data_IF_968944627028
#
_entry.id   IF_968944627028
#
_cell.length_a   1.000
_cell.length_b   1.000
_cell.length_c   1.000
_cell.angle_alpha   90.00
_cell.angle_beta   90.00
_cell.angle_gamma   90.00
#
_symmetry.space_group_name_H-M   'P 1'
#
loop_
_entity.id
_entity.type
_entity.pdbx_description
1 polymer ?
#
# COMPACT_ATOMS: atom_id res chain seq x y z
N UNK A 1 -0.14 10.86 -1.48
CA UNK A 1 -0.72 9.81 -1.62
C UNK A 1 -1.57 8.94 -0.68
N UNK A 2 -2.30 7.77 -0.34
CA UNK A 2 -3.03 6.72 0.17
C UNK A 2 -2.77 5.74 -0.24
N UNK A 3 -2.98 4.84 0.07
CA UNK A 3 -4.10 3.18 -0.07
C UNK A 3 -4.65 2.92 0.94
N UNK A 4 -6.31 2.15 0.58
CA UNK A 4 -7.15 2.05 1.57
C UNK A 4 -7.51 0.40 0.78
N UNK A 5 -7.98 -0.56 1.71
CA UNK A 5 -9.02 -1.76 2.03
C UNK A 5 -10.11 -1.15 2.66
N UNK A 6 -11.07 -1.41 1.23
CA UNK A 6 -12.68 -1.23 1.74
C UNK A 6 -13.44 -2.56 1.58
N UNK A 7 -13.09 -3.05 3.31
CA UNK A 7 -14.47 -4.55 3.43
C UNK A 7 -15.81 -4.39 2.45
N UNK A 8 -16.32 -3.07 3.22
CA UNK A 8 -17.87 -2.49 2.49
C UNK A 8 -17.74 -2.41 1.80
N UNK A 9 -16.61 -2.47 0.62
CA UNK A 9 -16.86 -2.02 -1.00
C UNK A 9 -16.41 -3.32 -1.53
N UNK A 10 -15.56 -4.31 -1.07
CA UNK A 10 -14.82 -5.70 -1.19
C UNK A 10 -13.87 -5.04 -2.10
N UNK A 11 -12.92 -4.14 -1.82
CA UNK A 11 -12.14 -3.23 -3.17
C UNK A 11 -10.59 -2.99 -2.36
N UNK A 12 -9.88 -2.58 -2.70
CA UNK A 12 -8.29 -2.01 -2.48
C UNK A 12 -8.58 -0.77 -3.12
N UNK A 13 -8.40 0.71 -3.05
CA UNK A 13 -7.83 1.85 -3.80
C UNK A 13 -6.33 2.27 -3.57
N UNK A 14 -6.14 2.97 -4.31
CA UNK A 14 -4.89 3.94 -4.07
C UNK A 14 -5.03 4.82 -4.81
N UNK A 15 -5.00 6.29 -4.07
CA UNK A 15 -4.91 7.82 -4.57
C UNK A 15 -3.84 8.70 -4.66
N UNK A 16 -3.61 8.84 -5.42
CA UNK A 16 -1.95 9.49 -5.67
C UNK A 16 -2.54 10.82 -6.24
N UNK A 17 -2.25 11.92 -5.59
CA UNK A 17 -1.80 13.61 -6.03
C UNK A 17 -0.89 13.65 -6.01
N UNK A 18 -0.81 14.31 -6.80
CA UNK A 18 0.56 15.36 -7.50
C UNK A 18 0.59 16.99 -8.41
N UNK A 19 1.71 17.53 -8.30
CA UNK A 19 1.40 18.78 -8.98
C UNK A 19 0.66 19.04 -10.43
N UNK A 20 0.34 18.04 -11.03
CA UNK A 20 -0.54 17.91 -12.48
C UNK A 20 -2.07 16.82 -12.08
N UNK A 21 -2.04 16.62 -11.15
CA UNK A 21 -3.38 15.89 -10.97
C UNK A 21 -3.88 14.84 -10.11
N UNK A 22 -4.79 14.42 -9.78
CA UNK A 22 -4.95 12.93 -9.07
C UNK A 22 -5.21 11.49 -9.48
N UNK A 23 -4.88 10.88 -9.40
CA UNK A 23 -5.16 9.26 -10.15
C UNK A 23 -5.93 8.34 -9.10
N UNK A 24 -6.93 8.25 -8.94
CA UNK A 24 -7.48 6.99 -8.25
C UNK A 24 -7.40 5.86 -8.62
N UNK A 25 -6.91 4.38 -8.15
CA UNK A 25 -6.82 3.33 -8.75
C UNK A 25 -7.83 2.03 -8.12
N UNK A 26 -8.87 1.36 -8.46
CA UNK A 26 -9.60 0.39 -7.56
C UNK A 26 -9.29 -0.66 -8.52
N UNK A 27 -9.03 -1.32 -7.23
CA UNK A 27 -8.95 -3.03 -7.44
C UNK A 27 -9.80 -3.62 -6.54
N UNK A 28 -10.76 -3.98 -7.11
CA UNK A 28 -12.09 -5.04 -6.99
C UNK A 28 -11.47 -6.30 -6.73
N UNK A 29 -11.78 -6.67 -5.59
CA UNK A 29 -12.24 -8.30 -5.25
C UNK A 29 -12.34 -9.11 -6.81
N UNK A 30 -11.50 -10.15 -7.23
CA UNK A 30 -12.10 -11.19 -8.08
C UNK A 30 -12.90 -12.39 -7.53
N UNK A 31 -13.50 -12.90 -8.30
CA UNK A 31 -14.57 -13.88 -7.99
C UNK A 31 -14.18 -14.84 -6.57
N UNK A 32 -14.73 -15.17 -5.53
CA UNK A 32 -14.84 -15.64 -4.11
C UNK A 32 -13.38 -15.15 -3.54
N UNK A 33 -13.66 -13.84 -4.26
CA UNK A 33 -12.44 -13.44 -2.70
C UNK A 33 -12.77 -12.30 -2.10
N UNK A 34 -12.77 -12.16 -0.67
CA UNK A 34 -13.49 -11.39 0.15
C UNK A 34 -12.42 -10.55 1.17
N UNK A 35 -12.29 -9.26 1.15
CA UNK A 35 -11.32 -8.66 1.97
C UNK A 35 -12.07 -8.55 2.93
N UNK A 36 -11.22 -8.75 4.30
CA UNK A 36 -11.29 -8.45 5.59
C UNK A 36 -12.03 -9.97 6.27
N UNK A 37 -11.79 -11.09 5.63
CA UNK A 37 -12.35 -12.38 5.86
C UNK A 37 -11.13 -13.07 6.77
N UNK A 38 -10.32 -12.18 7.22
CA UNK A 38 -9.20 -12.70 8.00
C UNK A 38 -7.39 -13.10 7.22
N UNK A 39 -7.75 -13.48 6.14
CA UNK A 39 -7.14 -13.97 5.04
C UNK A 39 -6.02 -12.97 4.36
N UNK A 40 -4.75 -13.00 4.36
CA UNK A 40 -3.81 -12.23 3.92
C UNK A 40 -3.87 -11.93 2.44
N UNK A 41 -3.40 -10.49 2.35
CA UNK A 41 -3.84 -10.11 1.05
C UNK A 41 -2.32 -9.46 0.70
N UNK A 42 -1.96 -9.54 -0.62
CA UNK A 42 -0.39 -9.04 -0.70
C UNK A 42 -0.72 -8.05 -1.81
N UNK A 43 -0.37 -7.03 -1.68
CA UNK A 43 -0.66 -5.46 -2.19
C UNK A 43 0.68 -4.48 -2.85
N UNK A 44 0.38 -4.34 -4.12
CA UNK A 44 1.58 -3.68 -4.50
C UNK A 44 0.60 -2.48 -5.50
N UNK A 45 1.55 -1.37 -5.30
CA UNK A 45 1.70 -0.11 -5.69
C UNK A 45 2.51 0.61 -6.69
N UNK A 46 2.45 0.29 -7.85
CA UNK A 46 3.65 0.34 -8.74
C UNK A 46 3.65 1.74 -9.56
N UNK A 47 4.79 2.34 -9.65
CA UNK A 47 5.09 3.79 -10.73
C UNK A 47 5.70 3.35 -11.53
N UNK A 48 5.65 3.42 -12.43
CA UNK A 48 6.74 3.36 -13.89
C UNK A 48 6.58 3.89 -15.05
N UNK A 49 7.43 4.76 -15.78
CA UNK A 49 7.03 5.42 -16.89
C UNK A 49 6.12 6.69 -17.17
N UNK A 50 5.35 7.07 -15.58
CA UNK A 50 4.11 7.87 -16.33
C UNK A 50 2.63 6.87 -16.01
N UNK A 51 2.89 5.68 -15.55
CA UNK A 51 2.27 4.21 -15.11
C UNK A 51 1.91 4.28 -13.79
N UNK A 52 0.77 4.47 -12.97
CA UNK A 52 0.28 3.75 -11.78
C UNK A 52 -0.51 2.53 -12.20
N UNK A 53 0.01 1.08 -11.24
CA UNK A 53 -0.44 -0.06 -11.55
C UNK A 53 -0.77 -0.45 -10.01
N UNK A 54 -2.06 -0.56 -9.89
CA UNK A 54 -2.21 -1.58 -7.90
C UNK A 54 -2.86 -2.67 -8.48
N UNK A 55 -1.60 -3.57 -7.94
CA UNK A 55 -2.40 -5.18 -8.16
C UNK A 55 -2.38 -5.24 -6.31
N UNK A 56 -3.40 -6.33 -6.73
CA UNK A 56 -3.59 -7.39 -5.05
C UNK A 56 -3.92 -8.78 -5.45
N UNK A 57 -3.18 -9.50 -4.52
CA UNK A 57 -3.13 -10.66 -4.69
C UNK A 57 -3.20 -11.66 -3.57
N UNK A 58 -2.86 -13.40 -3.48
CA UNK A 58 -3.61 -13.77 -2.19
C UNK A 58 -2.09 -14.57 -1.23
N UNK A 59 -0.89 -13.34 -2.04
CA UNK A 59 0.37 -13.50 -1.78
C UNK A 59 0.64 -14.91 -2.34
N UNK A 60 0.18 -15.83 -3.26
CA UNK A 60 0.60 -16.81 -4.16
C UNK A 60 0.64 -16.04 -5.45
N UNK A 61 -0.08 -15.62 -5.84
CA UNK A 61 -0.25 -15.12 -7.24
C UNK A 61 -1.36 -13.78 -7.53
N UNK A 62 -1.04 -13.11 -8.31
CA UNK A 62 -2.13 -11.88 -8.65
C UNK A 62 -3.15 -12.58 -8.89
N UNK A 63 -4.21 -11.29 -8.78
CA UNK A 63 -4.89 -11.65 -8.60
C UNK A 63 -6.24 -10.86 -9.12
N UNK A 64 -5.78 -9.11 -8.89
CA UNK A 64 -6.91 -8.20 -9.54
C UNK A 64 -5.54 -6.96 -9.43
N UNK A 65 -5.61 -6.06 -10.84
CA UNK A 65 -4.77 -5.13 -11.45
C UNK A 65 -6.15 -3.95 -12.43
N UNK A 66 -5.42 -3.16 -11.48
CA UNK A 66 -5.89 -2.03 -11.86
C UNK A 66 -4.88 -0.71 -12.51
N UNK A 67 -4.89 -0.16 -13.46
CA UNK A 67 -4.02 1.10 -13.95
C UNK A 67 -4.25 2.50 -14.31
N UNK A 68 -3.71 3.46 -14.16
CA UNK A 68 -4.07 4.93 -14.48
C UNK A 68 -2.85 5.74 -14.81
N UNK A 69 -2.57 6.09 -15.54
CA UNK A 69 -1.63 7.22 -16.03
C UNK A 69 -1.52 8.37 -14.79
N UNK A 70 -0.25 8.68 -14.30
CA UNK A 70 0.03 9.42 -13.25
C UNK A 70 1.44 10.46 -13.78
N UNK A 71 1.39 11.52 -13.52
CA UNK A 71 2.38 13.09 -14.15
C UNK A 71 2.93 13.50 -12.81
N UNK A 72 4.04 14.19 -13.00
CA UNK A 72 4.16 14.97 -11.76
C UNK A 72 4.87 14.26 -10.88
N UNK A 73 5.06 15.51 -9.57
CA UNK A 73 6.06 14.86 -8.27
C UNK A 73 4.94 14.64 -7.44
N UNK A 74 4.86 13.80 -6.67
CA UNK A 74 4.15 13.57 -5.31
C UNK A 74 4.79 14.22 -4.30
N UNK A 75 5.68 15.68 -3.84
CA UNK A 75 6.14 16.24 -3.10
C UNK A 75 5.99 18.01 -3.10
N UNK A 76 5.95 18.26 -4.66
CA UNK A 76 5.45 19.26 -4.78
C UNK A 76 4.76 20.65 -4.45
N UNK A 77 5.39 21.33 -3.31
CA UNK A 77 4.13 21.96 -2.36
C UNK A 77 4.51 22.06 -0.99
N UNK A 78 5.15 20.81 -0.58
CA UNK A 78 5.39 20.75 0.95
C UNK A 78 6.92 20.36 1.12
N UNK A 79 7.64 22.03 0.56
CA UNK A 79 8.90 21.88 1.17
C UNK A 79 9.55 21.72 2.74
N UNK A 80 8.55 21.42 3.20
CA UNK A 80 9.08 21.56 4.90
C UNK A 80 7.84 20.94 5.93
N UNK A 81 6.64 20.84 5.18
CA UNK A 81 5.69 19.75 6.03
C UNK A 81 5.52 18.00 5.85
N UNK A 82 6.70 17.75 5.15
CA UNK A 82 6.58 16.29 4.57
C UNK A 82 6.39 15.81 6.25
N UNK A 83 4.75 14.83 6.26
CA UNK A 83 4.51 14.08 7.24
C UNK A 83 5.12 12.69 7.43
N UNK A 84 6.02 12.68 6.50
CA UNK A 84 6.01 10.60 6.46
C UNK A 84 5.49 9.97 6.13
N UNK A 85 6.05 8.41 6.12
CA UNK A 85 5.28 7.30 5.65
C UNK A 85 4.05 7.15 6.95
N UNK A 86 3.02 6.91 7.15
CA UNK A 86 2.49 6.45 7.97
C UNK A 86 1.58 5.19 7.47
N UNK A 87 1.75 4.17 8.74
CA UNK A 87 1.06 2.64 8.21
C UNK A 87 0.08 2.96 9.20
N UNK A 88 -1.18 1.80 8.85
CA UNK A 88 -2.66 2.00 9.65
C UNK A 88 -3.22 3.11 10.08
N UNK A 89 -2.65 3.88 9.18
CA UNK A 89 -3.80 5.88 9.25
C UNK A 89 -3.34 6.19 7.83
N UNK A 90 -4.02 7.54 7.67
CA UNK A 90 -3.16 8.60 6.92
C UNK A 90 -3.63 9.98 7.25
N UNK A 91 -2.62 11.01 6.98
CA UNK A 91 -2.83 12.24 7.41
C UNK A 91 -4.00 13.17 7.32
N UNK A 92 -4.61 13.44 8.56
CA UNK A 92 -5.93 13.80 9.24
C UNK A 92 -7.23 13.04 8.93
N UNK A 93 -6.90 11.38 9.15
CA UNK A 93 -7.49 10.66 9.62
C UNK A 93 -8.38 10.67 10.98
N UNK A 94 -9.80 10.14 10.81
CA UNK A 94 -10.32 10.10 11.99
C UNK A 94 -10.11 8.65 12.56
N UNK A 95 -10.31 8.65 14.49
CA UNK A 95 -10.23 7.36 14.93
C UNK A 95 -10.61 5.87 13.49
N UNK A 96 -12.02 6.10 13.75
CA UNK A 96 -12.53 5.33 12.91
C UNK A 96 -12.18 4.71 11.32
N UNK A 97 -11.15 5.84 10.55
CA UNK A 97 -10.95 5.09 9.66
C UNK A 97 -9.30 4.89 9.86
N UNK A 98 -9.09 4.48 11.16
CA UNK A 98 -7.62 3.62 11.16
C UNK A 98 -7.83 2.57 10.58
N UNK A 99 -6.60 1.56 10.45
CA UNK A 99 -6.35 0.13 9.71
C UNK A 99 -6.91 -0.64 11.25
N UNK A 100 -7.73 -1.72 10.76
CA UNK A 100 -8.26 -2.79 12.00
C UNK A 100 -7.66 -3.96 12.10
N UNK A 101 -6.31 -4.43 10.88
CA UNK A 101 -5.88 -5.36 10.82
C UNK A 101 -4.79 -5.96 10.85
N UNK A 102 -3.84 -7.05 10.52
CA UNK A 102 -2.60 -7.25 10.31
C UNK A 102 -1.66 -6.92 9.12
N UNK A 103 -0.60 -5.71 9.47
CA UNK A 103 0.14 -5.62 8.29
C UNK A 103 1.57 -6.59 8.37
N UNK A 104 1.95 -7.38 7.41
CA UNK A 104 3.44 -7.76 7.30
C UNK A 104 3.73 -7.03 6.03
N UNK A 105 5.33 -7.71 5.99
CA UNK A 105 6.58 -6.91 5.02
C UNK A 105 6.40 -5.80 4.30
N UNK A 106 5.92 -4.70 4.46
CA UNK A 106 5.92 -3.14 4.47
C UNK A 106 7.52 -3.11 3.92
N UNK A 107 7.25 -2.72 2.39
CA UNK A 107 8.65 -2.71 1.62
C UNK A 107 7.93 -1.52 0.71
N UNK A 108 9.31 -0.68 0.64
CA UNK A 108 9.58 0.81 -0.59
C UNK A 108 10.76 0.77 -1.01
N UNK A 109 10.70 0.99 -2.11
CA UNK A 109 11.76 0.64 -3.22
C UNK A 109 11.57 2.06 -4.35
N UNK A 110 12.79 2.37 -4.64
CA UNK A 110 12.80 3.75 -5.21
C UNK A 110 13.01 3.53 -6.34
N UNK A 111 12.55 2.62 -7.10
CA UNK A 111 12.40 1.93 -8.55
C UNK A 111 10.97 1.45 -8.57
N UNK A 112 10.92 1.25 -9.77
CA UNK A 112 9.89 0.05 -9.76
C UNK A 112 10.39 -1.05 -9.92
N UNK A 113 9.60 -2.02 -9.33
CA UNK A 113 9.17 -3.30 -9.12
C UNK A 113 9.45 -4.32 -10.26
N UNK A 114 10.02 -5.18 -10.96
CA UNK A 114 9.65 -5.62 -12.24
C UNK A 114 8.62 -6.71 -12.02
N UNK A 115 7.95 -7.09 -13.28
CA UNK A 115 7.03 -8.20 -13.15
C UNK A 115 7.02 -9.44 -12.38
N UNK A 116 8.43 -9.95 -12.40
CA UNK A 116 9.04 -11.03 -11.75
C UNK A 116 8.38 -10.80 -10.01
N UNK A 117 9.62 -9.37 -9.78
CA UNK A 117 9.32 -9.24 -8.26
C UNK A 117 7.49 -9.52 -7.63
N UNK A 118 6.71 -8.73 -8.86
CA UNK A 118 5.32 -8.45 -8.39
C UNK A 118 4.62 -9.64 -8.34
N UNK A 119 4.81 -10.72 -9.56
CA UNK A 119 4.91 -11.79 -9.31
C UNK A 119 5.02 -12.75 -8.21
N UNK A 120 6.27 -12.41 -7.27
CA UNK A 120 6.82 -13.57 -6.11
C UNK A 120 6.22 -13.20 -5.10
N UNK A 121 4.81 -12.14 -5.07
CA UNK A 121 3.47 -12.13 -4.49
C UNK A 121 3.78 -11.94 -2.91
N UNK A 122 3.39 -12.35 -2.14
CA UNK A 122 4.04 -12.08 -0.22
C UNK A 122 4.69 -12.64 0.01
N UNK A 123 5.92 -13.33 -0.61
CA UNK A 123 7.47 -13.47 -0.35
C UNK A 123 7.97 -12.25 -0.18
N UNK A 124 9.13 -12.18 0.89
CA UNK A 124 10.06 -11.18 0.60
C UNK A 124 11.17 -11.14 -0.12
N UNK A 125 11.07 -9.75 -0.88
CA UNK A 125 11.57 -9.50 -1.81
C UNK A 125 13.18 -9.00 -1.27
N UNK A 126 14.26 -9.41 -1.91
CA UNK A 126 15.77 -9.19 -1.91
C UNK A 126 15.92 -7.66 -1.66
N UNK A 127 16.57 -7.16 -0.56
CA UNK A 127 16.63 -5.97 -0.19
C UNK A 127 17.53 -5.63 -1.18
N UNK A 128 17.87 -4.43 -1.21
CA UNK A 128 18.83 -3.29 -2.56
C UNK A 128 19.30 -2.01 -2.34
N UNK A 129 19.94 -1.58 -2.93
CA UNK A 129 20.66 0.05 -2.69
C UNK A 129 19.26 0.92 -3.04
N UNK A 130 18.30 0.01 -3.67
CA UNK A 130 16.80 1.16 -3.99
C UNK A 130 15.47 0.83 -3.18
N UNK A 131 15.74 0.49 -2.02
CA UNK A 131 15.32 0.11 -0.84
C UNK A 131 15.08 1.02 0.33
N UNK A 132 14.45 1.57 0.32
CA UNK A 132 14.06 2.77 1.18
C UNK A 132 13.94 2.25 2.76
N UNK A 133 12.71 1.57 2.56
CA UNK A 133 12.00 0.91 4.35
C UNK A 133 11.98 -0.58 3.93
N UNK A 134 11.88 -1.25 5.04
CA UNK A 134 11.52 -2.96 5.01
C UNK A 134 10.84 -2.74 6.52
N UNK A 135 9.64 -3.02 6.68
CA UNK A 135 9.10 -3.50 8.01
C UNK A 135 8.67 -4.87 7.91
N UNK A 136 9.14 -5.87 8.53
CA UNK A 136 8.59 -7.19 8.20
C UNK A 136 7.91 -7.31 9.60
N UNK A 137 7.73 -6.51 10.63
CA UNK A 137 6.95 -6.78 11.36
C UNK A 137 6.92 -8.24 12.68
N UNK A 138 7.78 -8.85 11.89
CA UNK A 138 8.34 -9.82 12.71
C UNK A 138 8.04 -9.79 14.94
N UNK A 139 8.74 -8.62 14.66
CA UNK A 139 9.35 -8.00 16.26
C UNK A 139 8.44 -7.55 17.02
N UNK A 140 7.44 -7.80 17.76
CA UNK A 140 6.45 -6.74 18.41
C UNK A 140 7.28 -6.25 19.79
N UNK A 141 8.04 -5.20 19.50
CA UNK A 141 8.20 -4.36 21.35
C UNK A 141 7.41 -3.64 21.54
N UNK A 142 6.56 -3.89 22.40
CA UNK A 142 6.05 -3.34 23.67
C UNK A 142 6.08 -1.63 23.96
N UNK A 143 5.73 -0.90 22.91
CA UNK A 143 6.45 0.53 23.82
C UNK A 143 5.11 1.54 23.84
N UNK A 144 4.71 1.41 25.43
CA UNK A 144 3.21 2.08 25.41
C UNK A 144 2.45 1.37 26.40
N UNK A 145 2.20 1.69 27.77
CA UNK A 145 1.33 1.10 28.61
C UNK A 145 -0.50 1.90 28.30
N UNK A 146 -0.86 0.84 27.76
CA UNK A 146 -2.31 1.29 27.28
C UNK A 146 -3.01 0.99 28.05
N UNK A 147 -3.66 1.09 28.98
CA UNK A 147 -4.78 0.46 29.39
C UNK A 147 -6.00 -0.07 29.33
N UNK A 148 -5.69 -1.42 29.68
CA UNK A 148 -7.14 -2.26 28.77
C UNK A 148 -8.44 -1.94 29.23
N UNK A 149 -9.23 -2.15 28.52
CA UNK A 149 -10.70 -1.18 28.78
C UNK A 149 -11.76 -2.61 29.00
#
# INVERSE_FOLDING_TARGET
MWVRARPERNDIVAHVQTDRGITSLVAEAPDHTVFGDGTWRHVVLRRDAGKLTLSVGDGTRLLTTAEGAVAGSLTYQDGFDVQGILLGSRPGAQPKDWFKGSMDEFLLVRRALSDAEVAQGGAPLPVDASTVVRLPFDTITPKGTHPRL
#
